data_IF_622667610357
#
_entry.id   IF_622667610357
#
_cell.length_a   1.000
_cell.length_b   1.000
_cell.length_c   1.000
_cell.angle_alpha   90.00
_cell.angle_beta   90.00
_cell.angle_gamma   90.00
#
_symmetry.space_group_name_H-M   'P 1'
#
loop_
_entity.id
_entity.type
_entity.pdbx_description
1 polymer ?
#
# COMPACT_ATOMS: atom_id res chain seq x y z
N UNK A 1 -6.77 -16.82 -18.11
CA UNK A 1 -5.98 -18.23 -18.23
C UNK A 1 -4.87 -18.06 -17.03
N UNK A 2 -5.42 -18.21 -15.62
CA UNK A 2 -4.20 -18.62 -14.74
C UNK A 2 -3.42 -19.51 -14.92
N UNK A 3 -1.91 -18.96 -14.93
CA UNK A 3 -0.92 -19.89 -14.71
C UNK A 3 -0.17 -19.54 -13.73
N UNK A 4 0.00 -20.73 -12.75
CA UNK A 4 0.67 -20.44 -11.78
C UNK A 4 1.65 -21.51 -12.18
N UNK A 5 2.79 -20.88 -12.18
CA UNK A 5 4.47 -21.44 -12.23
C UNK A 5 4.79 -21.51 -10.80
N UNK A 6 5.36 -22.91 -10.82
CA UNK A 6 5.72 -22.82 -9.82
C UNK A 6 7.57 -23.33 -9.96
N UNK A 7 8.03 -22.80 -9.78
CA UNK A 7 9.75 -23.21 -9.94
C UNK A 7 10.32 -23.57 -8.80
N UNK A 8 10.54 -25.06 -8.86
CA UNK A 8 11.12 -25.99 -7.87
C UNK A 8 12.76 -26.04 -8.80
N UNK A 9 13.60 -25.12 -7.69
CA UNK A 9 14.78 -25.05 -8.13
C UNK A 9 15.29 -26.28 -6.81
N UNK A 10 15.65 -27.40 -7.61
CA UNK A 10 16.22 -28.88 -6.93
C UNK A 10 17.86 -28.86 -7.92
N UNK A 11 19.36 -28.18 -6.98
CA UNK A 11 20.74 -28.23 -7.34
C UNK A 11 21.04 -28.37 -8.94
N UNK A 12 20.96 -27.26 -9.13
CA UNK A 12 22.58 -26.72 -9.56
C UNK A 12 22.39 -27.25 -11.59
N UNK A 13 21.36 -26.21 -11.94
CA UNK A 13 21.71 -25.87 -13.59
C UNK A 13 20.30 -25.65 -14.33
N UNK A 14 20.02 -24.37 -14.08
CA UNK A 14 18.95 -24.27 -15.09
C UNK A 14 19.29 -23.94 -16.31
N UNK A 15 19.33 -24.87 -17.58
CA UNK A 15 19.09 -24.78 -18.74
C UNK A 15 17.57 -24.53 -19.37
N UNK A 16 17.34 -23.33 -19.71
CA UNK A 16 16.27 -22.24 -20.23
C UNK A 16 16.35 -21.96 -21.80
N UNK A 17 15.88 -22.69 -22.14
CA UNK A 17 15.09 -22.16 -23.78
C UNK A 17 14.77 -20.22 -23.64
N UNK A 18 15.30 -19.44 -24.10
CA UNK A 18 14.73 -18.08 -23.62
C UNK A 18 13.16 -18.59 -24.49
N UNK A 19 11.99 -18.98 -24.07
CA UNK A 19 10.80 -18.25 -24.41
C UNK A 19 10.33 -17.32 -24.08
N UNK A 20 10.22 -16.22 -25.03
CA UNK A 20 9.46 -15.14 -24.05
C UNK A 20 8.54 -15.46 -23.73
N UNK A 21 8.47 -15.61 -22.29
CA UNK A 21 6.87 -16.00 -21.71
C UNK A 21 6.39 -14.53 -21.34
N UNK A 22 5.55 -14.29 -22.30
CA UNK A 22 4.21 -13.31 -21.92
C UNK A 22 3.86 -13.30 -20.43
N UNK A 23 3.95 -12.21 -20.17
CA UNK A 23 3.83 -11.85 -18.80
C UNK A 23 2.60 -12.64 -18.08
N UNK A 24 2.51 -13.05 -17.39
CA UNK A 24 0.78 -13.54 -16.75
C UNK A 24 -0.22 -12.42 -16.62
N UNK A 25 -1.24 -12.33 -17.86
CA UNK A 25 -1.91 -11.43 -17.98
C UNK A 25 -2.48 -10.54 -16.45
N UNK A 26 -2.39 -11.16 -15.23
CA UNK A 26 -2.45 -10.77 -13.74
C UNK A 26 -0.98 -11.41 -13.30
N UNK A 27 -0.44 -10.46 -12.13
CA UNK A 27 0.66 -10.77 -11.33
C UNK A 27 -0.55 -10.64 -9.96
N UNK A 28 -0.30 -11.50 -8.57
CA UNK A 28 -1.41 -11.58 -7.93
C UNK A 28 -0.44 -12.13 -6.84
N UNK A 29 -0.42 -11.15 -5.37
CA UNK A 29 0.66 -11.42 -4.60
C UNK A 29 -0.73 -11.37 -3.31
N UNK A 30 -0.52 -12.17 -2.12
CA UNK A 30 -1.19 -12.17 -0.99
C UNK A 30 0.39 -12.36 -0.20
N UNK A 31 0.08 -11.39 1.00
CA UNK A 31 0.91 -10.89 1.97
C UNK A 31 0.35 -11.41 3.64
N UNK A 32 0.83 -11.78 4.40
CA UNK A 32 0.10 -11.94 5.92
C UNK A 32 1.00 -11.60 6.85
N UNK A 33 0.51 -10.57 7.57
CA UNK A 33 1.68 -9.95 9.00
C UNK A 33 0.43 -10.45 10.12
N UNK A 34 1.39 -11.32 10.92
CA UNK A 34 1.40 -11.32 12.03
C UNK A 34 1.92 -10.42 13.49
N UNK A 35 1.53 -9.98 14.19
CA UNK A 35 2.25 -9.33 15.19
C UNK A 35 1.48 -9.78 16.89
N UNK A 36 2.68 -10.07 17.23
CA UNK A 36 2.41 -10.27 19.11
C UNK A 36 2.97 -8.96 19.68
N UNK A 37 1.95 -8.06 20.62
CA UNK A 37 3.09 -7.10 21.37
C UNK A 37 1.89 -7.22 22.68
N UNK A 38 2.73 -6.87 23.96
CA UNK A 38 2.39 -6.70 24.96
C UNK A 38 2.68 -5.10 25.34
N UNK A 39 2.22 -4.82 26.57
CA UNK A 39 2.37 -3.46 26.89
C UNK A 39 2.73 -3.83 28.25
N UNK A 40 3.97 -3.49 28.75
CA UNK A 40 4.30 -4.15 30.00
C UNK A 40 4.55 -3.28 31.03
N UNK A 41 3.79 -1.95 30.89
CA UNK A 41 4.47 -0.66 32.32
C UNK A 41 3.76 0.10 31.15
N UNK A 42 3.19 1.55 31.89
CA UNK A 42 2.47 2.55 31.57
C UNK A 42 1.56 2.23 30.61
N UNK A 43 1.18 3.91 29.86
CA UNK A 43 0.23 3.92 28.51
C UNK A 43 -1.53 3.04 29.46
N UNK A 44 -2.16 3.36 29.00
CA UNK A 44 -3.73 3.18 29.32
C UNK A 44 -4.10 2.15 29.65
N UNK A 45 -3.90 0.76 29.55
CA UNK A 45 -3.46 -0.55 30.43
C UNK A 45 -2.47 -1.50 30.03
N UNK A 46 -1.71 -2.34 30.58
CA UNK A 46 -1.53 -3.36 30.35
C UNK A 46 -2.02 -4.88 30.03
N UNK A 47 -1.84 -4.87 28.75
CA UNK A 47 -2.70 -5.96 27.74
C UNK A 47 -1.62 -6.57 27.01
N UNK A 48 -1.99 -8.02 26.31
CA UNK A 48 -1.22 -8.20 24.84
C UNK A 48 -2.05 -8.28 24.08
N UNK A 49 -1.99 -8.49 23.13
CA UNK A 49 -2.70 -8.25 21.47
C UNK A 49 -1.77 -9.28 20.61
N UNK A 50 -2.86 -10.00 19.49
CA UNK A 50 -2.72 -10.23 18.50
C UNK A 50 -3.10 -9.83 17.50
N UNK A 51 -2.07 -8.99 16.46
CA UNK A 51 -2.42 -8.37 15.22
C UNK A 51 -2.53 -9.10 14.02
N UNK A 52 -3.33 -8.36 13.45
CA UNK A 52 -2.59 -9.24 11.67
C UNK A 52 -3.85 -8.57 10.73
N UNK A 53 -2.66 -8.48 9.57
CA UNK A 53 -3.05 -7.93 8.05
C UNK A 53 -3.04 -8.96 7.39
N UNK A 54 -3.64 -8.47 5.94
CA UNK A 54 -3.91 -9.59 5.21
C UNK A 54 -3.73 -8.50 3.82
N UNK A 55 -3.05 -8.58 3.11
CA UNK A 55 -2.76 -7.99 1.85
C UNK A 55 -3.19 -8.98 0.47
N UNK A 56 -4.30 -8.71 -0.13
CA UNK A 56 -3.87 -9.27 -1.66
C UNK A 56 -4.04 -8.33 -2.35
N UNK A 57 -2.96 -8.37 -3.43
CA UNK A 57 -2.54 -7.00 -4.47
C UNK A 57 -3.14 -8.06 -6.02
N UNK A 58 -3.24 -7.25 -6.84
CA UNK A 58 -3.45 -7.48 -8.37
C UNK A 58 -2.95 -6.59 -9.33
N UNK A 59 -2.10 -7.34 -10.04
CA UNK A 59 -1.80 -6.29 -11.22
C UNK A 59 -1.74 -6.49 -12.84
N UNK A 60 -2.14 -5.19 -13.62
CA UNK A 60 -2.05 -5.95 -14.78
C UNK A 60 -0.99 -4.43 -15.60
N UNK A 61 -0.36 -5.21 -16.38
CA UNK A 61 0.85 -4.37 -17.44
C UNK A 61 -0.09 -4.69 -19.14
N UNK A 62 0.10 -3.70 -19.45
CA UNK A 62 0.03 -3.44 -20.63
C UNK A 62 -0.03 -2.36 -21.33
N UNK A 63 -0.12 -2.31 -22.83
CA UNK A 63 0.33 -1.28 -23.71
C UNK A 63 -1.09 -0.34 -24.40
N UNK A 64 -1.61 0.64 -23.89
CA UNK A 64 -2.48 1.29 -24.38
C UNK A 64 -2.11 2.72 -25.04
N UNK A 65 -2.23 3.30 -25.84
CA UNK A 65 -2.29 4.38 -26.67
C UNK A 65 -0.77 4.40 -26.80
N UNK A 66 -0.14 3.47 -27.45
CA UNK A 66 0.93 3.04 -27.97
C UNK A 66 2.23 3.57 -26.86
N UNK A 67 1.92 3.50 -25.41
CA UNK A 67 2.38 3.47 -24.01
C UNK A 67 2.36 2.76 -23.37
N UNK A 68 3.09 2.49 -22.21
CA UNK A 68 3.05 1.65 -21.29
C UNK A 68 1.87 1.76 -20.42
N UNK A 69 0.82 1.38 -19.68
CA UNK A 69 -0.21 0.92 -18.67
C UNK A 69 -0.38 0.11 -18.20
N UNK A 70 -0.75 0.71 -16.81
CA UNK A 70 -1.19 -0.37 -15.72
C UNK A 70 -2.60 -0.21 -14.84
N UNK A 71 -2.99 -1.52 -14.61
CA UNK A 71 -4.05 -1.37 -13.68
C UNK A 71 -3.77 -2.28 -12.59
N UNK A 72 -3.67 -1.46 -10.82
CA UNK A 72 -3.51 -2.29 -9.42
C UNK A 72 -4.92 -2.23 -8.70
N UNK A 73 -5.00 -3.18 -8.16
CA UNK A 73 -6.18 -3.42 -7.34
C UNK A 73 -5.85 -4.34 -5.93
N UNK A 74 -6.05 -4.00 -4.58
CA UNK A 74 -5.73 -4.06 -3.45
C UNK A 74 -6.47 -4.58 -2.50
N UNK A 75 -7.25 -5.80 -2.04
CA UNK A 75 -7.62 -5.95 -0.97
C UNK A 75 -7.17 -5.89 0.39
N UNK A 76 -7.34 -5.46 1.24
CA UNK A 76 -6.55 -5.33 2.80
C UNK A 76 -8.28 -5.88 3.95
N UNK A 77 -7.32 -6.55 4.63
CA UNK A 77 -7.81 -7.18 6.02
C UNK A 77 -6.97 -6.76 7.00
N UNK A 78 -7.82 -6.49 8.36
CA UNK A 78 -7.47 -6.65 9.76
C UNK A 78 -8.13 -7.14 10.30
N UNK A 79 -7.28 -7.35 11.57
CA UNK A 79 -8.37 -7.98 12.66
C UNK A 79 -8.46 -7.02 13.65
N UNK A 80 -9.76 -6.93 14.58
CA UNK A 80 -10.07 -6.18 15.73
C UNK A 80 -9.00 -5.56 16.75
N UNK A 81 -7.80 -6.24 16.74
CA UNK A 81 -7.31 -6.23 17.77
C UNK A 81 -5.78 -4.90 18.21
N UNK A 82 -6.71 -3.74 18.23
CA UNK A 82 -6.19 -2.89 18.15
C UNK A 82 -4.99 -2.23 19.33
N UNK A 83 -3.97 -1.84 19.04
CA UNK A 83 -3.31 -1.65 20.35
C UNK A 83 -3.08 -0.32 20.89
N UNK A 84 -2.21 0.73 19.82
CA UNK A 84 -1.75 1.87 20.45
C UNK A 84 -3.08 2.73 20.80
N UNK A 85 -4.37 2.95 20.16
CA UNK A 85 -5.83 3.59 20.70
C UNK A 85 -5.94 2.86 22.16
N UNK A 86 -6.17 1.48 22.39
CA UNK A 86 -6.89 0.97 23.22
C UNK A 86 -5.72 0.64 24.63
N UNK A 87 -4.16 0.70 24.54
CA UNK A 87 -3.27 -0.10 25.37
C UNK A 87 -2.82 0.66 25.23
N UNK A 88 -2.00 1.74 24.57
CA UNK A 88 -0.69 2.72 24.91
C UNK A 88 -1.17 3.70 24.89
N UNK A 89 -2.31 4.20 24.01
CA UNK A 89 -2.49 5.83 24.09
C UNK A 89 -1.15 6.83 23.64
N UNK A 90 -0.76 6.16 22.51
CA UNK A 90 0.42 7.43 21.73
C UNK A 90 -0.29 7.82 20.17
N UNK A 91 0.54 8.53 20.02
CA UNK A 91 0.49 9.29 18.50
C UNK A 91 1.10 8.64 17.60
N UNK A 92 2.02 7.86 17.44
CA UNK A 92 3.04 7.43 16.78
C UNK A 92 2.30 5.71 15.95
N UNK A 93 1.64 5.51 16.24
CA UNK A 93 1.26 3.68 16.45
C UNK A 93 2.14 2.98 16.31
N UNK A 94 2.08 2.04 17.63
CA UNK A 94 3.55 1.01 18.03
C UNK A 94 3.93 0.09 16.86
N UNK A 95 2.47 0.09 15.93
CA UNK A 95 2.57 -0.90 14.89
C UNK A 95 1.93 -0.52 13.65
N UNK A 96 2.67 -0.85 12.34
CA UNK A 96 2.38 -0.80 11.15
C UNK A 96 1.17 -1.10 10.52
N UNK A 97 0.53 -2.27 11.28
CA UNK A 97 -0.92 -3.07 11.10
C UNK A 97 -1.82 -2.73 12.41
N UNK A 98 -1.70 -1.39 13.05
CA UNK A 98 -2.59 -1.15 14.29
C UNK A 98 -3.79 -0.68 13.58
N UNK A 99 -4.49 -1.22 13.26
CA UNK A 99 -5.85 -0.62 12.45
C UNK A 99 -7.36 -0.95 13.29
N UNK A 100 -8.34 -0.35 13.76
CA UNK A 100 -9.42 -1.41 13.51
C UNK A 100 -9.62 -2.34 12.78
N UNK A 101 -10.86 -3.22 12.90
CA UNK A 101 -11.34 -4.37 11.82
C UNK A 101 -12.10 -4.10 10.58
N UNK A 102 -11.15 -4.68 9.43
CA UNK A 102 -11.42 -4.03 8.23
C UNK A 102 -11.55 -5.27 7.49
N UNK A 103 -12.53 -4.93 6.31
CA UNK A 103 -11.92 -5.48 5.46
C UNK A 103 -12.31 -5.01 3.72
N UNK A 104 -11.78 -4.08 2.91
CA UNK A 104 -11.46 -3.33 2.40
C UNK A 104 -10.91 -3.34 1.04
N UNK A 105 -11.22 -2.59 -0.27
CA UNK A 105 -10.81 -2.54 -1.42
C UNK A 105 -9.80 -0.97 -1.14
N UNK A 106 -8.62 -1.38 -0.43
CA UNK A 106 -7.66 -0.45 -0.05
C UNK A 106 -6.96 0.80 -1.32
N UNK A 107 -6.72 0.02 -2.74
CA UNK A 107 -6.07 0.49 -3.53
C UNK A 107 -7.06 -0.02 -4.79
N UNK A 108 -7.21 0.93 -5.80
CA UNK A 108 -7.49 0.68 -7.24
C UNK A 108 -7.66 1.72 -8.02
N UNK A 109 -5.99 1.73 -8.48
CA UNK A 109 -5.88 2.84 -9.52
C UNK A 109 -5.31 2.13 -11.15
N UNK A 110 -5.86 2.81 -12.18
CA UNK A 110 -5.29 2.86 -13.45
C UNK A 110 -3.99 4.15 -13.59
N UNK A 111 -3.49 3.64 -14.19
CA UNK A 111 -1.86 4.61 -14.38
C UNK A 111 -1.61 4.33 -16.23
N UNK A 112 -1.56 5.28 -16.41
CA UNK A 112 -0.72 5.12 -17.94
C UNK A 112 0.45 6.66 -17.97
N UNK A 113 1.17 6.04 -19.16
CA UNK A 113 2.48 6.42 -19.28
C UNK A 113 2.25 7.32 -20.46
N UNK A 114 2.97 8.05 -20.81
CA UNK A 114 2.88 8.98 -21.65
C UNK A 114 4.35 9.51 -22.27
N UNK A 115 4.44 9.91 -23.23
CA UNK A 115 5.97 10.70 -23.97
C UNK A 115 7.07 9.58 -23.21
N UNK A 116 6.85 8.32 -24.57
CA UNK A 116 7.88 7.54 -24.23
C UNK A 116 8.60 6.91 -22.54
N UNK A 117 7.27 7.36 -22.00
CA UNK A 117 7.44 6.78 -20.38
C UNK A 117 7.96 8.19 -19.71
N UNK A 118 8.14 9.40 -19.91
CA UNK A 118 8.49 10.95 -19.56
C UNK A 118 7.88 10.79 -18.25
N UNK A 119 6.19 10.75 -18.38
CA UNK A 119 5.59 11.13 -17.59
C UNK A 119 4.23 10.23 -17.52
N UNK A 120 3.73 10.15 -16.44
CA UNK A 120 2.31 9.05 -16.26
C UNK A 120 1.53 9.88 -15.15
N UNK A 121 0.03 9.30 -15.66
CA UNK A 121 -0.75 9.89 -14.92
C UNK A 121 -1.23 8.52 -14.03
N UNK A 122 -1.61 8.80 -12.97
CA UNK A 122 -2.35 8.02 -12.47
C UNK A 122 -3.87 8.38 -11.78
N UNK A 123 -4.65 7.70 -11.86
CA UNK A 123 -6.50 7.52 -11.42
C UNK A 123 -7.05 6.59 -10.51
N UNK A 124 -7.88 6.81 -9.52
CA UNK A 124 -8.45 5.95 -8.98
C UNK A 124 -8.14 6.13 -7.48
N UNK A 125 -8.56 5.15 -6.37
CA UNK A 125 -8.30 5.26 -4.90
C UNK A 125 -6.58 5.20 -4.95
N UNK A 126 -6.14 5.75 -4.70
CA UNK A 126 -4.26 5.85 -4.52
C UNK A 126 -4.05 6.65 -2.87
N UNK A 127 -3.11 5.61 -2.48
CA UNK A 127 -2.24 5.84 -1.10
C UNK A 127 -1.64 6.84 -1.57
N UNK A 128 -1.91 8.04 -0.77
CA UNK A 128 -0.97 9.32 -1.03
C UNK A 128 0.42 8.90 -0.37
N UNK A 129 0.66 8.43 0.09
CA UNK A 129 2.01 7.72 1.74
C UNK A 129 3.04 7.35 0.38
N UNK A 130 2.61 5.66 -0.21
CA UNK A 130 3.63 5.03 -1.18
C UNK A 130 3.87 6.14 -2.60
N UNK A 131 3.10 7.44 -2.72
CA UNK A 131 3.30 8.87 -4.13
C UNK A 131 4.52 9.55 -3.43
N UNK A 132 4.04 10.04 -1.89
CA UNK A 132 4.92 11.13 -1.56
C UNK A 132 5.84 11.04 -0.63
N UNK A 133 5.70 10.01 0.53
CA UNK A 133 6.32 9.87 1.38
C UNK A 133 6.86 8.59 2.17
N UNK A 134 7.80 7.46 0.64
CA UNK A 134 7.57 6.49 0.86
C UNK A 134 9.22 6.15 0.97
N UNK A 135 9.46 5.64 2.26
CA UNK A 135 10.76 5.55 2.73
C UNK A 135 10.78 3.94 2.77
N UNK A 136 11.95 3.25 1.70
CA UNK A 136 11.75 1.65 1.03
C UNK A 136 12.23 1.46 3.18
N UNK A 137 13.20 1.92 3.37
CA UNK A 137 13.95 1.02 4.98
C UNK A 137 12.85 1.51 5.97
N UNK A 138 11.72 1.98 5.83
CA UNK A 138 11.04 2.04 7.15
C UNK A 138 10.16 0.95 7.10
N UNK A 139 10.14 -0.01 5.77
CA UNK A 139 9.53 -1.21 6.05
C UNK A 139 10.50 -2.45 7.15
N UNK A 140 11.14 -2.10 7.29
CA UNK A 140 12.52 -2.62 8.45
C UNK A 140 11.93 -3.18 9.47
N UNK A 141 10.98 -2.17 10.32
CA UNK A 141 10.68 -1.30 11.73
C UNK A 141 8.74 -1.64 11.64
N UNK A 142 8.78 -2.18 12.68
CA UNK A 142 7.39 -2.24 12.97
C UNK A 142 6.45 -1.14 13.46
N UNK A 143 7.19 -0.09 14.24
CA UNK A 143 6.36 1.59 14.25
C UNK A 143 6.19 2.38 13.56
N UNK A 144 4.82 3.24 13.35
CA UNK A 144 4.55 3.98 12.07
C UNK A 144 5.25 5.09 12.17
N UNK A 145 5.90 5.66 13.10
CA UNK A 145 6.97 5.98 13.54
C UNK A 145 8.03 6.69 12.71
N UNK A 146 8.46 5.55 11.38
CA UNK A 146 9.27 5.40 10.32
C UNK A 146 8.79 5.23 9.70
N UNK A 147 7.54 5.52 9.32
CA UNK A 147 7.27 5.54 7.71
C UNK A 147 6.80 7.32 7.69
N UNK A 148 5.82 7.71 7.44
CA UNK A 148 4.95 8.85 7.12
C UNK A 148 5.40 9.77 8.58
N UNK A 149 6.11 11.11 8.11
CA UNK A 149 6.17 11.77 9.26
C UNK A 149 4.38 12.21 10.10
N UNK A 150 4.55 12.59 11.29
CA UNK A 150 3.91 12.17 12.49
C UNK A 150 3.08 13.38 12.08
N UNK A 151 3.15 14.93 11.74
CA UNK A 151 2.95 15.98 10.97
C UNK A 151 2.07 15.74 9.95
N UNK A 152 2.70 15.21 9.33
CA UNK A 152 1.70 14.40 7.84
C UNK A 152 0.62 13.92 8.32
N UNK A 153 0.66 12.42 9.02
CA UNK A 153 -0.19 11.49 8.90
C UNK A 153 -1.52 11.62 9.92
N UNK A 154 -1.15 12.68 11.17
CA UNK A 154 -2.49 13.55 11.77
C UNK A 154 -3.05 14.91 10.52
N UNK A 155 -2.77 14.58 9.78
CA UNK A 155 -3.56 16.05 8.83
C UNK A 155 -4.24 15.89 8.21
N UNK A 156 -5.78 16.74 8.14
CA UNK A 156 -7.06 16.54 7.59
C UNK A 156 -7.79 15.87 8.63
N UNK A 157 -9.02 15.57 7.96
CA UNK A 157 -10.44 15.14 8.92
C UNK A 157 -10.47 13.56 9.65
N UNK A 158 -9.78 12.65 8.25
CA UNK A 158 -9.74 11.15 8.57
C UNK A 158 -8.18 10.59 8.10
N UNK A 159 -7.17 11.49 8.71
CA UNK A 159 -6.00 11.43 7.78
C UNK A 159 -5.98 12.04 6.66
N UNK A 160 -4.56 11.83 6.28
CA UNK A 160 -4.08 12.00 4.71
C UNK A 160 -4.57 10.83 3.99
N UNK A 161 -4.55 10.07 2.65
CA UNK A 161 -4.68 8.92 1.77
C UNK A 161 -3.96 8.02 2.04
N UNK A 162 -3.65 7.43 3.59
CA UNK A 162 -2.87 6.39 3.86
C UNK A 162 -3.39 5.21 4.39
N UNK A 163 -2.67 3.73 4.71
CA UNK A 163 -3.11 2.97 5.55
C UNK A 163 -3.86 3.31 6.88
N UNK A 164 -5.24 2.84 7.37
CA UNK A 164 -5.69 2.00 6.46
C UNK A 164 -7.20 2.60 5.55
N UNK A 165 -6.99 3.95 5.01
CA UNK A 165 -8.14 3.99 4.29
C UNK A 165 -7.34 5.28 2.85
N UNK A 166 -7.66 5.02 2.00
CA UNK A 166 -7.46 5.58 0.91
C UNK A 166 -8.71 6.55 0.12
N UNK A 167 -7.75 7.52 -0.82
CA UNK A 167 -9.01 8.48 -1.76
C UNK A 167 -9.19 8.53 -2.75
N UNK A 168 -10.29 9.05 -3.53
CA UNK A 168 -9.90 8.89 -4.63
C UNK A 168 -9.26 10.15 -5.04
N UNK A 169 -8.05 10.09 -5.85
CA UNK A 169 -7.08 10.83 -6.22
C UNK A 169 -6.56 10.87 -7.83
N UNK A 170 -6.07 11.66 -8.58
CA UNK A 170 -5.41 11.85 -9.65
C UNK A 170 -4.14 12.67 -9.40
N UNK A 171 -2.79 11.91 -9.58
CA UNK A 171 -1.65 12.21 -9.59
C UNK A 171 -0.96 12.13 -11.43
N UNK A 172 0.05 13.05 -11.48
CA UNK A 172 0.70 13.21 -12.38
C UNK A 172 2.18 13.47 -12.16
N UNK A 173 3.16 12.55 -12.60
CA UNK A 173 4.38 12.74 -12.92
C UNK A 173 5.06 13.10 -13.99
N UNK A 174 6.37 13.85 -13.79
CA UNK A 174 6.72 14.11 -15.37
C UNK A 174 8.67 14.44 -15.18
N UNK A 175 9.30 13.84 -16.24
CA UNK A 175 10.47 13.64 -15.73
C UNK A 175 10.95 14.79 -16.27
N UNK A 176 11.48 15.83 -15.92
CA UNK A 176 12.56 17.34 -16.48
C UNK A 176 13.58 17.08 -17.16
N UNK A 177 14.31 16.04 -16.25
CA UNK A 177 15.87 15.47 -16.72
C UNK A 177 15.64 13.72 -16.27
N UNK A 178 16.82 13.57 -16.59
CA UNK A 178 17.25 11.97 -15.87
C UNK A 178 17.39 12.16 -14.43
N UNK A 179 17.40 13.13 -13.60
CA UNK A 179 18.13 12.96 -12.39
C UNK A 179 16.39 14.45 -11.44
N UNK A 180 15.37 14.65 -12.22
CA UNK A 180 14.52 15.45 -11.45
C UNK A 180 12.95 15.01 -12.10
N UNK A 181 12.15 14.19 -11.51
CA UNK A 181 10.82 14.49 -11.54
C UNK A 181 9.93 15.40 -10.56
N UNK A 182 9.35 15.96 -11.36
CA UNK A 182 8.32 16.91 -11.00
C UNK A 182 6.85 15.95 -10.47
N UNK A 183 6.24 15.79 -9.22
CA UNK A 183 4.94 15.13 -9.01
C UNK A 183 3.64 15.80 -8.30
N UNK A 184 2.86 15.75 -9.06
CA UNK A 184 1.78 16.98 -8.32
C UNK A 184 0.36 15.32 -8.47
N UNK A 185 -0.21 16.06 -7.23
CA UNK A 185 -2.24 14.97 -6.85
C UNK A 185 -2.77 15.88 -6.42
N UNK A 186 -4.17 15.50 -6.60
CA UNK A 186 -4.95 16.00 -6.24
C UNK A 186 -5.67 14.99 -5.08
N UNK A 187 -6.17 15.12 -4.40
CA UNK A 187 -6.56 13.62 -3.59
C UNK A 187 -8.19 14.55 -2.80
N UNK A 188 -9.37 13.77 -2.46
CA UNK A 188 -10.41 14.03 -1.85
C UNK A 188 -9.55 13.86 0.01
N UNK A 189 -10.28 15.13 0.35
CA UNK A 189 -9.72 15.30 1.52
C UNK A 189 -9.88 14.66 2.50
N UNK A 190 -10.71 13.81 2.71
CA UNK A 190 -11.09 12.80 3.45
C UNK A 190 -11.61 11.56 2.96
N UNK A 191 -10.63 10.70 3.52
CA UNK A 191 -10.43 9.56 3.01
C UNK A 191 -11.76 8.31 3.88
N UNK A 192 -12.50 8.00 2.80
CA UNK A 192 -13.45 7.43 3.19
C UNK A 192 -14.74 7.67 3.78
N UNK A 193 -15.64 7.78 4.44
CA UNK A 193 -16.61 8.35 5.50
C UNK A 193 -15.82 8.02 7.37
N UNK A 194 -16.26 8.88 7.71
CA UNK A 194 -15.32 8.86 9.28
C UNK A 194 -16.74 8.53 9.83
N UNK A 195 -18.06 8.68 9.82
CA UNK A 195 -19.21 8.22 10.68
C UNK A 195 -19.30 6.92 10.18
N UNK A 196 -19.01 6.06 9.22
CA UNK A 196 -19.16 4.51 9.09
C UNK A 196 -17.71 3.72 8.78
N UNK A 197 -16.66 3.87 9.68
CA UNK A 197 -15.18 3.58 9.55
C UNK A 197 -15.21 2.24 8.47
N UNK A 198 -15.89 1.56 8.46
CA UNK A 198 -16.12 0.05 8.23
C UNK A 198 -16.22 0.43 6.82
N UNK A 199 -16.96 1.34 6.20
CA UNK A 199 -17.26 1.34 4.55
C UNK A 199 -16.38 1.76 3.86
N UNK A 200 -16.27 2.00 2.79
CA UNK A 200 -15.48 2.68 1.49
C UNK A 200 -15.86 4.07 0.91
#
# INVERSE_FOLDING_TARGET
MFKISAIICVFGACWGVPIAQALPAWSVEAVYSGEVMRNVDGGIQRASRYMDNLDITASHQATWFGEDAELFVYGLYNNSATFSDTVVGDLQTVSNIDTPQNFRLYEAWYLQRFRQGRGSVKLGLIDLNTEFDAIDTAALFLGSAHGIGTDFSQSGENGPSIFPVTSLAVRVDYALSESWILRAGVFDAVPGDPDHPARN
#
